data_IF_379407265687
#
_entry.id   IF_379407265687
#
_cell.length_a   1.000
_cell.length_b   1.000
_cell.length_c   1.000
_cell.angle_alpha   90.00
_cell.angle_beta   90.00
_cell.angle_gamma   90.00
#
_symmetry.space_group_name_H-M   'P 1'
#
loop_
_entity.id
_entity.type
_entity.pdbx_description
1 polymer ?
#
# COMPACT_ATOMS: atom_id res chain seq x y z
N UNK A 1 -1.39 8.92 2.10
CA UNK A 1 0.41 8.88 2.88
C UNK A 1 1.15 7.71 2.92
N UNK A 2 2.54 7.68 2.69
CA UNK A 2 2.85 6.30 2.79
C UNK A 2 4.01 6.43 3.43
N UNK A 3 4.50 5.73 4.69
CA UNK A 3 4.99 6.01 5.22
C UNK A 3 5.94 4.90 5.11
N UNK A 4 7.49 4.90 5.66
CA UNK A 4 8.34 3.53 6.13
C UNK A 4 8.98 3.70 7.36
N UNK A 5 8.77 2.90 7.80
CA UNK A 5 9.47 3.01 9.48
C UNK A 5 10.75 1.54 9.28
N UNK A 6 11.96 2.56 10.03
CA UNK A 6 13.24 1.59 10.48
C UNK A 6 12.25 1.06 12.21
N UNK A 7 13.38 0.10 12.37
CA UNK A 7 12.82 -0.47 14.06
C UNK A 7 11.34 -0.54 14.20
N UNK A 8 10.56 -1.43 13.75
CA UNK A 8 9.00 -1.19 13.99
C UNK A 8 8.68 -0.90 15.00
N UNK A 9 9.32 -1.82 15.94
CA UNK A 9 9.06 -1.65 17.36
C UNK A 9 8.72 -0.47 17.82
N UNK A 10 9.91 0.19 17.73
CA UNK A 10 9.91 2.12 18.67
C UNK A 10 8.92 2.57 17.83
N UNK A 11 9.36 2.32 16.77
CA UNK A 11 8.99 3.81 15.88
C UNK A 11 7.73 3.77 15.61
N UNK A 12 6.78 2.83 15.44
CA UNK A 12 5.29 3.10 14.82
C UNK A 12 4.84 3.04 16.57
N UNK A 13 4.84 3.41 17.77
CA UNK A 13 4.51 3.99 18.82
C UNK A 13 4.40 5.56 18.41
N UNK A 14 5.43 5.84 18.23
CA UNK A 14 6.25 7.40 18.43
C UNK A 14 5.33 7.69 16.89
N UNK A 15 5.11 7.31 15.94
CA UNK A 15 4.54 7.78 14.92
C UNK A 15 3.00 7.82 15.13
N UNK A 16 2.68 7.02 15.85
CA UNK A 16 0.68 7.12 16.19
C UNK A 16 0.98 8.65 17.00
N UNK A 17 1.14 8.72 18.09
CA UNK A 17 1.55 9.93 18.73
C UNK A 17 1.40 11.00 17.93
N UNK A 18 2.70 11.20 16.96
CA UNK A 18 3.09 12.07 16.08
C UNK A 18 1.70 12.39 15.08
N UNK A 19 1.08 11.09 14.75
CA UNK A 19 -0.21 11.48 13.56
C UNK A 19 -1.56 11.93 14.84
N UNK A 20 -1.43 11.36 15.87
CA UNK A 20 -2.73 11.40 16.99
C UNK A 20 -2.35 13.53 17.28
N UNK A 21 -1.49 13.84 17.45
CA UNK A 21 -1.12 15.15 17.87
C UNK A 21 -1.71 16.14 16.79
N UNK A 22 -0.91 15.69 15.11
CA UNK A 22 -1.30 16.58 14.26
C UNK A 22 -2.74 16.59 13.90
N UNK A 23 -3.11 15.22 13.63
CA UNK A 23 -4.89 15.11 13.98
C UNK A 23 -5.28 16.07 14.59
N UNK A 24 -5.42 16.01 15.91
CA UNK A 24 -5.74 17.00 16.89
C UNK A 24 -6.04 18.53 16.43
N UNK A 25 -4.55 18.82 15.73
CA UNK A 25 -4.75 20.33 15.46
C UNK A 25 -5.31 20.83 14.29
N UNK A 26 -5.07 19.59 13.54
CA UNK A 26 -5.94 20.04 11.91
C UNK A 26 -7.36 19.33 11.99
N UNK A 27 -7.93 18.89 13.03
CA UNK A 27 -9.36 18.39 13.32
C UNK A 27 -9.50 17.20 12.19
N UNK A 28 -8.68 16.52 12.02
CA UNK A 28 -8.71 14.86 11.25
C UNK A 28 -8.75 13.91 12.13
N UNK A 29 -9.20 12.92 11.59
CA UNK A 29 -8.89 11.35 12.37
C UNK A 29 -8.56 10.32 11.59
N UNK A 30 -7.19 9.47 12.03
CA UNK A 30 -7.29 8.62 11.11
C UNK A 30 -8.11 6.92 10.92
N UNK A 31 -8.21 6.99 9.83
CA UNK A 31 -8.86 5.54 10.16
C UNK A 31 -8.54 4.30 9.58
N UNK A 32 -7.85 3.54 11.16
CA UNK A 32 -7.59 2.09 11.38
C UNK A 32 -7.64 1.21 10.37
N UNK A 33 -8.73 1.53 9.40
CA UNK A 33 -9.19 0.16 9.31
C UNK A 33 -9.42 0.41 7.44
N UNK A 34 -8.76 1.38 7.12
CA UNK A 34 -8.24 1.96 5.74
C UNK A 34 -7.24 1.99 6.04
N UNK A 35 -6.29 1.91 6.94
CA UNK A 35 -5.22 2.32 6.84
C UNK A 35 -4.41 0.76 7.07
N UNK A 36 -3.15 0.64 5.97
CA UNK A 36 -2.78 -0.85 5.47
C UNK A 36 -1.35 -0.80 5.67
N UNK A 37 -0.25 -1.85 5.78
CA UNK A 37 1.01 -1.79 6.44
C UNK A 37 1.37 -3.44 5.77
N UNK A 38 2.80 -2.99 5.13
CA UNK A 38 3.70 -4.39 5.40
C UNK A 38 4.68 -4.21 6.59
N UNK A 39 4.51 -5.43 6.69
CA UNK A 39 5.65 -5.71 7.82
C UNK A 39 6.93 -6.53 6.99
N UNK A 40 8.59 -6.05 7.22
CA UNK A 40 9.02 -6.04 6.90
C UNK A 40 10.30 -6.73 7.71
N UNK A 41 9.92 -7.50 8.57
CA UNK A 41 10.86 -7.90 9.84
C UNK A 41 10.91 -9.57 9.39
N UNK A 42 12.44 -10.23 9.47
CA UNK A 42 13.23 -11.39 9.73
C UNK A 42 12.48 -12.63 10.80
N UNK A 43 12.66 -11.73 11.62
CA UNK A 43 12.23 -12.38 13.54
C UNK A 43 11.05 -12.98 13.40
N UNK A 44 10.72 -13.69 13.17
CA UNK A 44 8.85 -14.63 13.79
C UNK A 44 8.47 -13.83 14.91
N UNK A 45 9.54 -14.26 16.08
CA UNK A 45 8.92 -13.62 17.38
C UNK A 45 8.57 -12.13 17.29
N UNK A 46 9.86 -10.54 16.79
CA UNK A 46 9.33 -9.83 16.62
C UNK A 46 8.07 -9.33 15.55
N UNK A 47 7.45 -10.32 14.56
CA UNK A 47 7.09 -10.20 13.59
C UNK A 47 5.09 -10.10 14.48
N UNK A 48 5.69 -11.87 15.64
CA UNK A 48 4.39 -11.73 15.72
C UNK A 48 3.81 -10.58 16.97
N UNK A 49 4.82 -10.45 17.51
CA UNK A 49 4.92 -9.59 18.70
C UNK A 49 4.13 -8.37 18.13
N UNK A 50 4.37 -7.56 17.40
CA UNK A 50 4.04 -6.30 16.16
C UNK A 50 2.36 -6.93 15.32
N UNK A 51 2.38 -7.99 14.87
CA UNK A 51 0.88 -8.25 14.59
C UNK A 51 -0.15 -8.63 15.33
N UNK A 52 0.12 -8.24 16.95
CA UNK A 52 -0.61 -8.17 18.07
C UNK A 52 -0.96 -6.60 18.39
N UNK A 53 0.47 -5.82 18.12
CA UNK A 53 0.05 -4.39 18.80
C UNK A 53 -0.04 -3.48 17.84
N UNK A 54 0.09 -3.42 16.44
CA UNK A 54 -0.23 -2.79 15.67
C UNK A 54 -2.03 -2.72 15.53
N UNK A 55 -2.40 -1.18 15.08
CA UNK A 55 -3.52 -1.08 15.16
C UNK A 55 -4.35 -1.31 13.45
N UNK A 56 -2.98 -1.33 12.46
CA UNK A 56 -3.27 -1.06 10.88
C UNK A 56 -3.28 -2.88 10.67
N UNK A 57 -4.55 -2.74 9.57
CA UNK A 57 -4.60 -3.89 8.93
C UNK A 57 -2.95 -4.36 8.11
N UNK A 58 -2.64 -5.56 8.49
CA UNK A 58 -1.66 -6.11 7.32
C UNK A 58 -1.65 -6.68 6.28
N UNK A 59 -1.67 -6.23 5.16
CA UNK A 59 -1.50 -6.47 4.31
C UNK A 59 -0.37 -8.37 4.03
N UNK A 60 -0.46 -9.15 3.47
CA UNK A 60 -0.20 -10.32 2.78
C UNK A 60 0.76 -10.29 1.71
N UNK A 61 0.11 -9.60 0.72
CA UNK A 61 0.53 -9.38 -0.51
C UNK A 61 0.41 -8.23 -1.19
N UNK A 62 -0.48 -7.49 -1.43
CA UNK A 62 -1.11 -6.03 -2.27
C UNK A 62 -1.42 -5.25 -1.08
N UNK A 63 -1.63 -3.81 -1.86
CA UNK A 63 -2.26 -2.85 -1.19
C UNK A 63 -2.45 -1.91 -2.68
N UNK A 64 -3.74 -1.32 -2.67
CA UNK A 64 -3.92 -0.74 -3.73
C UNK A 64 -3.64 0.59 -3.19
N UNK A 65 -3.24 1.33 -4.07
CA UNK A 65 -3.16 3.04 -3.70
C UNK A 65 -2.46 3.56 -4.82
N UNK A 66 -3.63 4.71 -5.04
CA UNK A 66 -4.21 5.69 -6.37
C UNK A 66 -3.77 4.95 -7.68
N UNK A 67 -4.38 3.44 -7.78
CA UNK A 67 -4.68 2.70 -9.00
C UNK A 67 -3.14 1.94 -8.97
N UNK A 68 -2.49 1.95 -8.33
CA UNK A 68 -0.59 1.20 -8.26
C UNK A 68 -0.82 -0.48 -7.24
N UNK A 69 -0.69 -1.35 -7.50
CA UNK A 69 -0.84 -2.27 -6.98
C UNK A 69 0.91 -1.92 -6.25
N UNK A 70 1.00 -1.75 -4.91
CA UNK A 70 1.97 -1.52 -3.92
C UNK A 70 2.33 -3.58 -3.86
N UNK A 71 3.21 -3.60 -3.57
CA UNK A 71 3.42 -5.07 -3.29
C UNK A 71 4.70 -5.29 -2.02
N UNK A 72 4.32 -6.16 -1.67
CA UNK A 72 5.31 -6.55 -0.73
C UNK A 72 7.11 -6.68 -0.91
N UNK A 73 7.53 -7.56 -2.27
CA UNK A 73 8.09 -7.49 -2.79
C UNK A 73 8.46 -6.79 -3.50
N UNK A 74 9.50 -5.69 -3.89
CA UNK A 74 9.81 -4.81 -4.62
C UNK A 74 9.82 -5.14 -6.10
N UNK A 75 10.80 -6.15 -6.36
CA UNK A 75 10.93 -6.91 -7.46
C UNK A 75 9.51 -7.43 -8.28
N UNK A 76 8.55 -7.34 -7.90
CA UNK A 76 7.19 -8.03 -8.25
C UNK A 76 6.15 -6.77 -8.64
N UNK A 77 6.53 -5.15 -8.06
CA UNK A 77 5.79 -4.08 -8.46
C UNK A 77 6.02 -3.71 -10.09
N UNK A 78 7.21 -4.00 -10.72
CA UNK A 78 7.02 -4.01 -12.25
C UNK A 78 5.91 -4.88 -12.86
N UNK A 79 5.99 -5.92 -12.71
CA UNK A 79 5.11 -7.16 -13.42
C UNK A 79 3.61 -6.89 -13.02
N UNK A 80 3.52 -6.49 -11.73
CA UNK A 80 2.06 -6.05 -11.47
C UNK A 80 1.09 -5.02 -11.94
N UNK A 81 2.20 -4.06 -12.05
CA UNK A 81 1.24 -2.80 -12.63
C UNK A 81 2.00 -2.29 -14.15
N UNK A 82 3.36 -2.40 -14.44
CA UNK A 82 3.98 -1.93 -15.47
C UNK A 82 3.00 -2.72 -16.53
N UNK A 83 3.85 -4.34 -16.33
CA UNK A 83 3.49 -5.26 -17.51
C UNK A 83 1.70 -5.22 -17.66
N UNK A 84 1.01 -5.18 -16.86
CA UNK A 84 -0.22 -5.22 -16.90
C UNK A 84 -0.92 -3.88 -17.67
N UNK A 85 -0.32 -2.69 -16.82
CA UNK A 85 -0.94 -1.38 -17.75
C UNK A 85 -0.10 -1.39 -19.37
N UNK A 86 1.13 -1.89 -19.99
CA UNK A 86 1.38 -1.99 -21.21
C UNK A 86 0.36 -2.79 -21.92
N UNK A 87 0.08 -3.80 -21.74
CA UNK A 87 -1.12 -4.37 -22.50
C UNK A 87 -1.79 -3.90 -22.48
N UNK A 88 -3.01 -3.12 -21.29
CA UNK A 88 -4.54 -2.68 -21.68
C UNK A 88 -3.96 -1.25 -22.65
N UNK A 89 -2.82 -0.55 -22.52
CA UNK A 89 -2.06 0.59 -23.52
C UNK A 89 -2.46 -0.13 -25.27
N UNK A 90 -1.36 -1.39 -25.05
CA UNK A 90 -1.51 -2.20 -26.58
C UNK A 90 -3.01 -2.59 -27.10
N UNK A 91 -3.99 -2.58 -26.26
CA UNK A 91 -5.17 -3.03 -26.55
C UNK A 91 -6.12 -1.75 -26.69
N UNK A 92 -5.70 -0.66 -26.00
CA UNK A 92 -6.60 0.53 -26.35
C UNK A 92 -5.93 0.85 -27.83
N UNK A 93 -4.99 1.12 -28.18
CA UNK A 93 -4.25 1.58 -29.34
C UNK A 93 -4.87 0.23 -30.44
N UNK A 94 -5.05 -0.84 -30.50
CA UNK A 94 -5.59 -1.86 -30.68
C UNK A 94 -7.03 -1.36 -31.64
N UNK A 95 -7.53 -0.90 -30.60
CA UNK A 95 -9.23 -0.30 -30.35
C UNK A 95 -9.21 1.04 -31.01
N UNK A 96 -8.09 1.51 -30.84
CA UNK A 96 -8.19 2.84 -31.97
C UNK A 96 -8.23 2.66 -32.92
N UNK A 97 -7.48 1.95 -33.93
CA UNK A 97 -6.96 1.69 -34.86
C UNK A 97 -7.93 1.07 -35.87
N UNK A 98 -9.08 0.27 -35.09
CA UNK A 98 -9.88 -0.59 -35.76
C UNK A 98 -11.18 -0.50 -34.82
N UNK A 99 -11.89 0.85 -35.05
CA UNK A 99 -12.82 1.00 -34.08
C UNK A 99 -14.00 0.11 -34.97
N UNK A 100 -14.93 -0.22 -34.07
CA UNK A 100 -15.98 -1.28 -34.23
C UNK A 100 -17.33 -0.64 -34.96
N UNK A 101 -17.34 -1.07 -35.87
CA UNK A 101 -18.47 -0.53 -37.03
C UNK A 101 -19.77 -0.42 -36.22
N UNK A 102 -19.95 0.53 -35.67
CA UNK A 102 -21.63 0.59 -35.65
C UNK A 102 -22.37 1.26 -36.17
N UNK A 103 -23.12 0.45 -37.00
CA UNK A 103 -24.44 0.55 -37.75
C UNK A 103 -25.63 0.76 -37.23
#
# INVERSE_FOLDING_TARGET
MIIYLEEPGNSTRKLLELISEFSKVAGYKVNAHKSHTFLYISDESSEREIRKTTPFTIASKKIKYLGINLTKEVKDLYNENYRTLKKEIEENIRRWKDPPFHG
#
